data_IF_018683446409
#
_entry.id   IF_018683446409
#
_cell.length_a   1.000
_cell.length_b   1.000
_cell.length_c   1.000
_cell.angle_alpha   90.00
_cell.angle_beta   90.00
_cell.angle_gamma   90.00
#
_symmetry.space_group_name_H-M   'P 1'
#
loop_
_entity.id
_entity.type
_entity.pdbx_description
1 polymer ?
#
# COMPACT_ATOMS: atom_id res chain seq x y z
N UNK A 1 2.46 -19.82 -0.04
CA UNK A 1 1.84 -20.74 -1.10
C UNK A 1 0.50 -21.05 -1.06
N UNK A 2 0.02 -20.70 0.20
CA UNK A 2 -1.42 -20.51 0.30
C UNK A 2 -2.07 -19.86 -0.73
N UNK A 3 -1.87 -18.72 -1.08
CA UNK A 3 -1.68 -18.13 -2.10
C UNK A 3 -2.03 -18.38 -3.57
N UNK A 4 -1.62 -19.43 -3.88
CA UNK A 4 -1.26 -19.78 -5.19
C UNK A 4 -2.19 -21.13 -4.85
N UNK A 5 -2.83 -21.69 -3.93
CA UNK A 5 -3.57 -22.79 -3.63
C UNK A 5 -5.03 -22.41 -3.87
N UNK A 6 -5.48 -20.95 -3.83
CA UNK A 6 -6.54 -20.46 -4.01
C UNK A 6 -7.05 -20.49 -5.62
N UNK A 7 -5.69 -20.19 -6.65
CA UNK A 7 -5.88 -20.05 -7.70
C UNK A 7 -6.07 -21.11 -8.92
N UNK A 8 -6.68 -21.20 -9.87
CA UNK A 8 -6.30 -21.99 -10.87
C UNK A 8 -4.93 -21.68 -11.83
N UNK A 9 -4.32 -22.47 -12.88
CA UNK A 9 -3.50 -22.00 -13.54
C UNK A 9 -3.77 -20.66 -14.18
N UNK A 10 -3.27 -19.68 -14.41
CA UNK A 10 -3.59 -18.36 -15.24
C UNK A 10 -4.55 -17.62 -14.26
N UNK A 11 -4.81 -17.74 -12.86
CA UNK A 11 -5.65 -17.06 -11.90
C UNK A 11 -5.20 -15.54 -12.10
N UNK A 12 -6.13 -14.57 -11.55
CA UNK A 12 -5.56 -13.45 -11.54
C UNK A 12 -6.12 -12.90 -9.45
N UNK A 13 -5.03 -12.64 -9.10
CA UNK A 13 -4.85 -11.89 -7.76
C UNK A 13 -4.81 -10.33 -8.03
N UNK A 14 -5.35 -9.57 -7.25
CA UNK A 14 -5.14 -7.88 -7.18
C UNK A 14 -4.84 -8.26 -5.54
N UNK A 15 -3.65 -6.79 -5.62
CA UNK A 15 -3.42 -6.46 -4.40
C UNK A 15 -3.58 -4.72 -3.89
N UNK A 16 -4.07 -4.26 -2.81
CA UNK A 16 -4.33 -3.26 -2.76
C UNK A 16 -3.58 -2.91 -1.75
N UNK A 17 -2.70 -2.11 -1.36
CA UNK A 17 -1.41 -1.86 -0.22
C UNK A 17 -1.67 -0.53 -0.14
N UNK A 18 -1.26 -0.29 1.39
CA UNK A 18 -0.56 1.37 1.63
C UNK A 18 0.75 1.68 0.59
N UNK A 19 0.66 2.49 -0.05
CA UNK A 19 2.03 2.90 -0.46
C UNK A 19 3.17 3.75 -0.18
N UNK A 20 4.42 3.67 0.08
CA UNK A 20 5.58 4.38 0.60
C UNK A 20 6.13 5.19 -0.93
N UNK A 21 7.00 5.77 -0.37
CA UNK A 21 7.74 6.25 -1.05
C UNK A 21 9.22 5.43 -1.72
N UNK A 22 9.17 5.42 -3.09
CA UNK A 22 10.28 4.04 -3.47
C UNK A 22 11.54 4.14 -2.88
N UNK A 23 12.27 5.26 -2.17
CA UNK A 23 13.12 5.66 -1.53
C UNK A 23 13.09 5.41 -0.09
N UNK A 24 11.69 5.14 0.26
CA UNK A 24 11.80 5.01 2.04
C UNK A 24 12.51 4.13 2.69
N UNK A 25 13.33 4.30 3.92
CA UNK A 25 13.39 3.17 4.65
C UNK A 25 13.14 1.92 4.76
N UNK A 26 13.83 0.74 4.91
CA UNK A 26 13.21 -0.26 5.07
C UNK A 26 12.42 -0.33 6.43
N UNK A 27 12.93 0.01 8.05
CA UNK A 27 12.67 0.62 9.15
C UNK A 27 11.50 1.14 8.99
N UNK A 28 10.54 1.80 7.90
CA UNK A 28 9.55 2.73 7.90
C UNK A 28 8.71 2.23 6.88
N UNK A 29 9.31 0.64 6.26
CA UNK A 29 8.34 -0.02 5.29
C UNK A 29 8.63 -1.66 5.52
N UNK A 30 8.65 -1.91 7.00
CA UNK A 30 8.83 -3.31 7.31
C UNK A 30 6.99 -3.72 8.02
N UNK A 31 6.18 -2.58 7.60
CA UNK A 31 4.86 -2.56 7.95
C UNK A 31 3.86 -2.40 9.00
N UNK A 32 5.16 -1.99 10.35
CA UNK A 32 4.53 -0.93 11.04
C UNK A 32 4.37 -0.26 10.90
N UNK A 33 4.56 0.53 9.89
CA UNK A 33 3.69 2.12 9.88
C UNK A 33 2.88 1.46 8.79
N UNK A 34 2.29 0.54 8.42
CA UNK A 34 1.32 0.12 7.40
C UNK A 34 1.22 0.25 5.61
N UNK A 35 2.89 1.44 5.54
CA UNK A 35 3.18 1.80 3.77
C UNK A 35 4.17 0.37 3.61
N UNK A 36 4.04 0.43 2.41
CA UNK A 36 5.23 -0.69 1.91
C UNK A 36 5.61 0.03 0.83
N UNK A 37 6.58 -0.66 0.42
CA UNK A 37 7.32 -0.30 -1.03
C UNK A 37 7.00 -1.08 -2.20
N UNK A 38 6.23 -0.11 -3.59
CA UNK A 38 5.44 -1.36 -4.28
C UNK A 38 6.60 -1.98 -5.06
N UNK A 39 7.86 -1.79 -5.17
CA UNK A 39 9.29 -2.84 -6.21
C UNK A 39 8.98 -3.78 -5.27
N UNK A 40 8.70 -4.16 -3.50
CA UNK A 40 8.88 -5.43 -2.70
C UNK A 40 7.73 -6.10 -2.62
N UNK A 41 6.16 -5.54 -2.91
CA UNK A 41 5.21 -6.26 -3.00
C UNK A 41 5.83 -6.74 -4.65
N UNK A 42 5.57 -6.34 -5.39
CA UNK A 42 5.75 -6.80 -6.64
C UNK A 42 6.70 -8.09 -6.82
N UNK A 43 8.07 -7.70 -5.94
CA UNK A 43 9.14 -8.71 -5.78
C UNK A 43 8.79 -10.16 -5.23
N UNK A 44 8.11 -9.62 -3.91
CA UNK A 44 7.50 -11.07 -3.19
C UNK A 44 6.34 -11.45 -4.10
N UNK A 45 5.53 -11.32 -4.96
CA UNK A 45 4.28 -11.75 -5.38
C UNK A 45 5.17 -12.57 -6.69
N UNK A 46 6.27 -11.99 -6.98
CA UNK A 46 6.93 -12.72 -8.26
C UNK A 46 7.79 -13.73 -7.84
N UNK A 47 8.62 -13.41 -6.88
CA UNK A 47 9.47 -15.38 -6.56
C UNK A 47 8.31 -16.30 -5.44
N UNK A 48 7.36 -15.78 -5.29
CA UNK A 48 5.92 -16.88 -5.14
C UNK A 48 4.92 -16.96 -6.17
N UNK A 49 5.76 -17.17 -7.36
CA UNK A 49 5.20 -17.97 -8.88
C UNK A 49 4.12 -17.00 -9.14
N UNK A 50 3.74 -15.76 -9.15
CA UNK A 50 3.27 -14.78 -9.87
C UNK A 50 3.87 -14.04 -10.76
N UNK A 51 3.44 -13.50 -11.63
CA UNK A 51 3.75 -12.63 -12.71
C UNK A 51 3.28 -11.21 -12.40
N UNK A 52 3.66 -10.16 -12.64
CA UNK A 52 3.13 -8.61 -12.78
C UNK A 52 2.48 -8.78 -13.99
N UNK A 53 1.09 -7.96 -13.78
CA UNK A 53 0.31 -7.95 -14.57
C UNK A 53 0.08 -6.30 -15.05
N UNK A 54 0.19 -5.63 -14.34
CA UNK A 54 -0.69 -4.32 -14.13
C UNK A 54 -0.53 -3.55 -13.32
N UNK A 55 -0.42 -1.99 -13.00
CA UNK A 55 -1.50 -1.27 -11.63
C UNK A 55 -2.55 -0.07 -12.56
N UNK A 56 -3.18 0.01 -11.31
CA UNK A 56 -4.15 1.00 -11.54
C UNK A 56 -3.35 2.37 -10.52
N UNK A 57 -3.81 3.69 -10.91
CA UNK A 57 -4.08 4.78 -9.56
C UNK A 57 -5.11 4.99 -9.38
N UNK A 58 -6.29 4.25 -9.71
CA UNK A 58 -7.44 4.65 -8.99
C UNK A 58 -7.84 4.65 -7.38
N UNK A 59 -6.88 4.35 -6.55
CA UNK A 59 -6.20 4.35 -5.23
C UNK A 59 -5.49 5.18 -5.16
N UNK A 60 -4.62 5.64 -5.65
CA UNK A 60 -3.79 6.69 -5.49
C UNK A 60 -4.05 7.91 -4.78
N UNK A 61 -3.30 8.67 -3.42
CA UNK A 61 -3.65 10.22 -3.13
C UNK A 61 -2.07 10.88 -2.96
N UNK A 62 -2.19 11.97 -4.37
CA UNK A 62 -0.63 12.68 -4.14
C UNK A 62 -0.62 13.40 -3.30
N UNK A 63 -1.98 13.57 -2.38
CA UNK A 63 -1.73 14.66 -1.04
C UNK A 63 -1.13 14.07 0.06
N UNK A 64 -1.19 12.83 0.05
CA UNK A 64 -0.48 11.67 1.32
C UNK A 64 0.99 11.86 0.76
N UNK A 65 1.89 12.43 1.98
CA UNK A 65 3.59 12.51 2.09
C UNK A 65 4.16 11.07 2.12
N UNK A 66 3.02 10.11 2.32
CA UNK A 66 3.95 8.49 3.01
C UNK A 66 4.77 8.68 3.95
N UNK A 67 5.02 10.19 4.98
CA UNK A 67 5.94 9.82 5.84
C UNK A 67 5.30 10.11 7.22
N UNK A 68 4.35 9.66 7.91
CA UNK A 68 3.73 10.16 9.21
C UNK A 68 4.84 9.37 10.47
N UNK A 69 4.69 9.86 11.46
CA UNK A 69 5.16 9.27 12.53
C UNK A 69 4.33 8.03 12.93
N UNK A 70 2.91 8.24 12.78
CA UNK A 70 1.81 7.07 13.43
C UNK A 70 1.78 6.26 11.89
N UNK A 71 2.45 6.44 10.79
CA UNK A 71 2.15 5.78 9.74
C UNK A 71 0.51 6.06 9.22
N UNK A 72 0.15 5.07 8.42
CA UNK A 72 -1.35 5.06 7.53
C UNK A 72 -2.02 6.10 8.64
N UNK A 73 -2.09 5.59 9.77
CA UNK A 73 -3.27 5.94 11.07
C UNK A 73 -3.22 7.26 11.40
N UNK A 74 -2.54 7.53 10.79
CA UNK A 74 -2.50 9.31 10.73
C UNK A 74 -3.74 9.83 10.35
N UNK A 75 -3.66 9.40 8.62
CA UNK A 75 -4.74 9.57 7.79
C UNK A 75 -6.04 9.64 8.03
N UNK A 76 -7.66 9.75 7.79
CA UNK A 76 -9.05 9.29 7.90
C UNK A 76 -9.08 7.62 7.76
N UNK A 77 -9.51 6.80 8.37
CA UNK A 77 -11.02 7.26 9.37
C UNK A 77 -10.08 8.07 10.81
N UNK A 78 -8.76 7.40 11.34
CA UNK A 78 -8.81 7.47 12.55
C UNK A 78 -8.00 8.90 12.82
N UNK A 79 -7.04 9.46 11.99
CA UNK A 79 -6.81 11.01 12.46
C UNK A 79 -5.58 11.04 13.94
N UNK A 80 -4.97 9.56 13.42
CA UNK A 80 -3.59 9.55 14.99
C UNK A 80 -2.77 10.58 14.75
N UNK A 81 -2.89 11.28 16.20
CA UNK A 81 -1.67 11.93 16.56
C UNK A 81 -2.29 13.84 16.28
N UNK A 82 -3.31 13.65 16.30
CA UNK A 82 -4.29 15.14 15.79
C UNK A 82 -4.63 15.67 17.34
N UNK A 83 -4.01 16.96 17.35
CA UNK A 83 -4.11 17.86 18.44
C UNK A 83 -5.23 18.40 18.85
N UNK A 84 -5.56 18.94 17.56
CA UNK A 84 -6.90 20.20 17.89
C UNK A 84 -7.81 19.83 16.53
N UNK A 85 -8.93 20.69 16.30
CA UNK A 85 -9.74 20.30 15.21
C UNK A 85 -9.24 20.86 13.84
N UNK A 86 -7.99 22.11 13.80
CA UNK A 86 -7.53 22.45 12.90
C UNK A 86 -6.94 21.53 11.99
N UNK A 87 -5.94 20.21 12.63
CA UNK A 87 -5.21 19.69 12.77
C UNK A 87 -5.79 18.35 11.80
N UNK A 88 -7.10 18.54 12.51
CA UNK A 88 -7.94 17.09 12.28
C UNK A 88 -8.58 17.39 10.75
N UNK A 89 -9.26 18.98 10.68
CA UNK A 89 -9.36 19.01 9.97
C UNK A 89 -8.12 19.30 8.27
N UNK A 90 -6.91 19.44 8.78
CA UNK A 90 -5.73 19.50 7.45
C UNK A 90 -5.67 17.69 7.00
N UNK A 91 -5.98 17.52 8.52
CA UNK A 91 -5.58 15.37 7.56
C UNK A 91 -6.45 14.89 7.09
N UNK A 92 -7.65 15.48 7.20
CA UNK A 92 -9.31 15.39 6.64
C UNK A 92 -8.84 15.68 5.44
N UNK A 93 -8.25 16.83 4.90
CA UNK A 93 -8.31 17.69 3.75
C UNK A 93 -6.78 16.98 2.90
N UNK A 94 -6.19 16.23 3.25
CA UNK A 94 -5.15 15.43 2.57
C UNK A 94 -5.82 14.30 2.47
N UNK A 95 -7.06 13.43 2.99
CA UNK A 95 -7.93 12.21 2.73
C UNK A 95 -7.34 11.44 3.19
N UNK A 96 -7.96 10.22 2.80
CA UNK A 96 -7.37 8.90 3.13
C UNK A 96 -5.77 8.47 2.37
N UNK A 97 -4.84 7.65 2.84
CA UNK A 97 -3.27 7.20 2.33
C UNK A 97 -3.23 7.33 0.82
N UNK A 98 -2.46 7.59 0.16
CA UNK A 98 -1.75 6.51 -0.59
C UNK A 98 -1.75 5.09 -1.20
N UNK A 99 -2.61 4.27 -1.80
CA UNK A 99 -2.56 3.13 -1.97
C UNK A 99 -1.93 3.04 -3.64
N UNK A 100 -1.32 1.60 -3.70
CA UNK A 100 -0.51 0.91 -4.47
C UNK A 100 -1.97 0.07 -4.88
N UNK A 101 -2.37 -0.11 -6.22
CA UNK A 101 -3.30 -1.13 -6.50
C UNK A 101 -2.82 -2.17 -8.04
N UNK A 102 -2.41 -3.43 -7.37
CA UNK A 102 -1.41 -3.53 -8.47
C UNK A 102 -2.23 -5.16 -8.98
N UNK A 103 -1.73 -5.82 -9.78
CA UNK A 103 -2.62 -7.02 -10.63
C UNK A 103 -1.70 -7.85 -10.77
N UNK A 104 -2.21 -8.86 -10.14
CA UNK A 104 -0.74 -10.45 -10.69
C UNK A 104 -1.40 -11.48 -11.37
N UNK A 105 -0.86 -12.24 -11.93
CA UNK A 105 -1.25 -13.22 -12.58
C UNK A 105 -0.72 -14.67 -11.97
N UNK A 106 -1.14 -15.63 -11.48
CA UNK A 106 -0.55 -17.27 -10.90
C UNK A 106 -0.11 -17.73 -12.25
N UNK A 107 1.44 -18.15 -12.39
CA UNK A 107 2.63 -18.62 -13.07
C UNK A 107 1.61 -20.78 -13.34
N UNK A 108 2.05 -21.29 -14.14
CA UNK A 108 1.82 -22.41 -14.34
C UNK A 108 2.28 -23.13 -12.77
#
# INVERSE_FOLDING_TARGET
>A
KKMRDLLKPDGMIGIEQHRAKADAPYDYTDGSKGYLREADIIKFMEIHGFAFVGKSEANANPKDSANWPEGVWTLPPVLGGAKDDAEKARLKAIGESDRMTLLFRKRP
#
